data_IF_983293117792
#
_entry.id   IF_983293117792
#
_cell.length_a   1.000
_cell.length_b   1.000
_cell.length_c   1.000
_cell.angle_alpha   90.00
_cell.angle_beta   90.00
_cell.angle_gamma   90.00
#
_symmetry.space_group_name_H-M   'P 1'
#
loop_
_entity.id
_entity.type
_entity.pdbx_description
1 polymer ?
#
# COMPACT_ATOMS: atom_id res chain seq x y z
N UNK A 1 59.81 -21.04 12.33
CA UNK A 1 59.41 -20.66 10.93
C UNK A 1 58.04 -20.62 11.01
N UNK A 2 57.46 -19.83 11.56
CA UNK A 2 56.79 -18.59 11.17
C UNK A 2 56.34 -18.07 9.74
N UNK A 3 55.11 -18.47 9.79
CA UNK A 3 54.07 -17.26 9.01
C UNK A 3 52.85 -17.63 9.92
N UNK A 4 52.74 -16.52 10.62
CA UNK A 4 51.24 -15.62 10.79
C UNK A 4 50.66 -14.98 9.44
N UNK A 5 49.72 -14.86 8.82
CA UNK A 5 48.97 -14.08 8.23
C UNK A 5 47.48 -13.58 9.40
N UNK A 6 47.96 -12.36 9.78
CA UNK A 6 46.72 -11.73 10.71
C UNK A 6 46.20 -10.39 10.34
N UNK A 7 45.67 -9.75 10.44
CA UNK A 7 44.83 -8.59 10.05
C UNK A 7 44.65 -7.82 8.67
N UNK A 8 44.39 -7.06 8.20
CA UNK A 8 43.51 -5.81 8.25
C UNK A 8 42.43 -5.47 7.12
N UNK A 9 41.43 -5.23 7.30
CA UNK A 9 40.42 -5.08 6.51
C UNK A 9 39.32 -4.30 7.23
N UNK A 10 40.01 -2.89 7.33
CA UNK A 10 39.04 -1.58 8.13
C UNK A 10 37.68 -1.93 8.03
N UNK A 11 37.25 -1.54 9.15
CA UNK A 11 36.18 -0.88 9.68
C UNK A 11 35.97 0.64 8.93
N UNK A 12 34.97 1.17 7.98
CA UNK A 12 35.52 2.35 7.26
C UNK A 12 34.19 2.95 7.62
N UNK A 13 34.44 4.18 9.07
CA UNK A 13 33.23 4.46 9.88
C UNK A 13 32.53 5.45 8.62
N UNK A 14 31.36 5.54 9.16
CA UNK A 14 30.75 6.18 7.88
C UNK A 14 30.57 7.76 8.56
N UNK A 15 31.59 8.57 8.27
CA UNK A 15 31.32 9.72 8.64
C UNK A 15 30.61 10.39 7.76
N UNK A 16 29.53 10.90 8.53
CA UNK A 16 28.48 12.09 7.39
C UNK A 16 28.96 12.99 7.24
N UNK A 17 29.56 13.19 5.70
CA UNK A 17 29.84 14.81 5.35
C UNK A 17 28.36 15.68 5.32
N UNK A 18 28.64 16.78 5.99
CA UNK A 18 27.76 17.94 5.84
C UNK A 18 28.26 18.83 5.06
N UNK A 19 28.41 18.65 3.63
CA UNK A 19 28.88 19.44 2.72
C UNK A 19 27.46 20.87 2.54
N UNK A 20 27.78 21.93 2.93
CA UNK A 20 27.45 23.14 2.64
C UNK A 20 27.86 23.59 1.60
N UNK A 21 26.92 23.75 0.60
CA UNK A 21 26.98 24.61 -0.55
C UNK A 21 26.10 24.14 -1.79
N UNK A 22 24.78 24.51 -2.32
CA UNK A 22 24.02 24.63 -3.56
C UNK A 22 23.89 23.32 -3.27
N UNK A 23 22.26 23.49 -3.25
CA UNK A 23 21.35 22.04 -3.61
C UNK A 23 21.44 21.26 -4.78
N UNK A 24 22.22 20.77 -5.49
CA UNK A 24 22.33 19.97 -6.68
C UNK A 24 22.56 18.50 -6.38
N UNK A 25 21.03 17.81 -5.61
CA UNK A 25 21.15 16.52 -5.42
C UNK A 25 21.85 15.93 -6.25
N UNK A 26 22.76 14.65 -5.64
CA UNK A 26 23.67 13.81 -6.83
C UNK A 26 22.61 13.17 -7.96
N UNK A 27 22.97 13.39 -9.00
CA UNK A 27 22.20 12.43 -10.13
C UNK A 27 21.75 11.04 -9.67
N UNK A 28 22.84 10.14 -9.26
CA UNK A 28 22.44 8.62 -8.52
C UNK A 28 21.50 8.90 -7.64
N UNK A 29 21.21 9.70 -6.90
CA UNK A 29 20.40 10.16 -5.28
C UNK A 29 18.74 11.01 -5.85
N UNK A 30 19.41 11.38 -7.14
CA UNK A 30 17.60 11.83 -7.82
C UNK A 30 16.95 10.35 -7.96
N UNK A 31 17.50 9.76 -8.78
CA UNK A 31 17.25 8.32 -9.40
C UNK A 31 16.77 7.33 -8.13
N UNK A 32 17.64 7.48 -6.80
CA UNK A 32 16.82 6.42 -6.13
C UNK A 32 15.59 7.44 -5.55
N UNK A 33 15.16 8.51 -5.65
CA UNK A 33 14.20 9.20 -4.94
C UNK A 33 12.93 9.14 -5.51
N UNK A 34 13.54 9.25 -7.06
CA UNK A 34 12.12 8.55 -8.10
C UNK A 34 11.87 7.14 -8.08
N UNK A 35 12.78 6.60 -7.70
CA UNK A 35 12.50 5.07 -7.57
C UNK A 35 11.83 4.71 -6.40
N UNK A 36 12.30 5.39 -5.05
CA UNK A 36 10.74 5.20 -4.03
C UNK A 36 9.86 5.51 -4.51
N UNK A 37 9.92 7.15 -4.60
CA UNK A 37 8.31 7.39 -4.96
C UNK A 37 7.29 6.74 -6.06
N UNK A 38 7.83 6.26 -7.02
CA UNK A 38 7.36 5.46 -7.85
C UNK A 38 6.39 4.09 -7.15
N UNK A 39 7.45 3.57 -6.70
CA UNK A 39 7.12 2.20 -5.93
C UNK A 39 6.30 2.33 -4.63
N UNK A 40 6.18 3.78 -4.06
CA UNK A 40 5.04 3.97 -3.26
C UNK A 40 3.58 4.25 -3.29
N UNK A 41 3.69 5.12 -5.09
CA UNK A 41 2.48 4.65 -5.39
C UNK A 41 2.01 4.00 -6.20
N UNK A 42 2.99 2.95 -6.33
CA UNK A 42 2.58 0.99 -6.72
C UNK A 42 1.80 0.47 -5.60
N UNK A 43 2.58 0.55 -5.00
CA UNK A 43 1.59 -0.06 -3.47
C UNK A 43 0.69 0.31 -3.00
N UNK A 44 0.43 1.97 -2.87
CA UNK A 44 -0.69 2.77 -2.50
C UNK A 44 -2.06 2.15 -3.52
N UNK A 45 -1.57 2.48 -5.24
CA UNK A 45 -2.93 1.60 -5.82
C UNK A 45 -3.32 0.67 -5.80
N UNK A 46 -2.80 -0.86 -4.89
CA UNK A 46 -2.96 -2.08 -4.95
C UNK A 46 -3.69 -1.94 -3.83
N UNK A 47 -3.98 -1.12 -2.62
CA UNK A 47 -4.73 -0.97 -1.38
C UNK A 47 -6.04 -0.59 -1.71
N UNK A 48 -6.25 0.49 -2.97
CA UNK A 48 -7.54 0.65 -3.51
C UNK A 48 -8.71 0.10 -3.92
N UNK A 49 -7.68 -1.22 -4.60
CA UNK A 49 -8.17 -2.14 -5.55
C UNK A 49 -9.01 -3.23 -4.34
N UNK A 50 -8.64 -3.31 -3.30
CA UNK A 50 -9.36 -4.55 -2.62
C UNK A 50 -10.50 -4.36 -1.68
N UNK A 51 -10.72 -3.44 -1.58
CA UNK A 51 -11.89 -2.88 -0.86
C UNK A 51 -13.37 -2.50 -1.30
N UNK A 52 -14.28 -3.46 -2.59
CA UNK A 52 -15.07 -2.63 -2.51
C UNK A 52 -16.28 -2.56 -1.87
N UNK A 53 -16.20 -2.44 -0.66
CA UNK A 53 -17.53 -2.22 -0.04
C UNK A 53 -17.48 -0.91 1.28
N UNK A 54 -17.90 0.53 0.32
CA UNK A 54 -18.15 1.59 0.83
C UNK A 54 -19.71 1.18 -0.47
N UNK A 55 -20.69 1.40 0.37
CA UNK A 55 -21.68 1.63 -0.52
C UNK A 55 -21.90 3.20 -0.88
N UNK A 56 -21.77 3.60 -1.82
CA UNK A 56 -22.06 5.50 -1.91
C UNK A 56 -23.57 5.44 -2.43
N UNK A 57 -24.21 5.58 -1.13
CA UNK A 57 -25.45 6.49 -1.49
C UNK A 57 -25.22 7.62 -2.47
N UNK A 58 -25.87 7.99 -3.49
CA UNK A 58 -25.96 9.17 -4.22
C UNK A 58 -26.10 10.13 -3.66
N UNK A 59 -25.49 11.09 -2.86
CA UNK A 59 -25.85 12.48 -2.11
C UNK A 59 -25.60 13.21 -3.79
N UNK A 60 -26.21 14.14 -4.29
CA UNK A 60 -26.29 15.13 -5.11
C UNK A 60 -24.98 15.97 -4.85
N UNK A 61 -23.79 15.91 -5.75
CA UNK A 61 -22.80 16.62 -5.17
C UNK A 61 -23.32 17.91 -6.10
N UNK A 62 -23.51 19.08 -4.77
CA UNK A 62 -23.40 20.08 -5.04
C UNK A 62 -21.91 20.78 -5.03
N UNK A 63 -21.28 20.74 -6.58
CA UNK A 63 -20.14 21.53 -6.04
C UNK A 63 -19.67 22.09 -5.68
N UNK A 64 -19.21 22.65 -4.00
CA UNK A 64 -18.13 23.71 -3.98
C UNK A 64 -17.53 23.97 -4.88
N UNK A 65 -17.26 25.23 -6.03
CA UNK A 65 -16.80 25.44 -5.99
C UNK A 65 -15.74 26.23 -4.88
N UNK A 66 -14.72 25.73 -4.08
CA UNK A 66 -13.91 26.81 -3.79
C UNK A 66 -13.04 27.43 -3.93
N UNK A 67 -12.54 26.89 -5.48
CA UNK A 67 -11.31 27.77 -6.37
C UNK A 67 -11.54 28.54 -7.57
N UNK A 68 -11.58 29.60 -8.17
CA UNK A 68 -11.71 30.28 -9.13
C UNK A 68 -10.70 30.13 -9.96
N UNK A 69 -10.34 28.81 -11.15
CA UNK A 69 -9.55 28.22 -11.56
C UNK A 69 -8.39 29.94 -11.97
N UNK A 70 -9.15 30.95 -11.71
CA UNK A 70 -8.67 32.37 -12.64
C UNK A 70 -7.35 32.79 -11.67
N UNK A 71 -7.27 32.31 -10.31
CA UNK A 71 -6.18 33.22 -9.49
C UNK A 71 -5.16 32.19 -8.83
N UNK A 72 -3.80 32.05 -9.48
CA UNK A 72 -2.71 31.56 -8.81
C UNK A 72 -2.66 32.34 -7.19
N UNK A 73 -2.56 31.08 -6.40
CA UNK A 73 -2.44 31.11 -5.12
C UNK A 73 -1.39 31.27 -4.24
N UNK A 74 -0.91 31.70 -3.96
CA UNK A 74 0.58 31.16 -3.52
C UNK A 74 0.37 30.77 -1.75
N UNK A 75 1.58 30.00 -1.44
CA UNK A 75 1.11 28.63 -0.27
C UNK A 75 0.94 29.08 1.16
N UNK A 76 1.13 31.04 1.48
CA UNK A 76 0.65 31.21 2.19
C UNK A 76 -1.04 31.79 2.24
N UNK A 77 -1.46 32.27 1.12
CA UNK A 77 -3.28 31.92 0.67
C UNK A 77 -3.63 30.98 1.43
N UNK A 78 -3.04 29.47 0.61
CA UNK A 78 -3.63 28.12 0.84
C UNK A 78 -3.65 28.06 2.49
N UNK A 79 -2.63 28.44 3.14
CA UNK A 79 -2.38 28.05 4.68
C UNK A 79 -3.82 28.69 5.49
N UNK A 80 -4.40 29.50 5.26
CA UNK A 80 -5.17 30.70 5.04
C UNK A 80 -6.24 29.94 5.51
N UNK A 81 -6.69 29.30 4.32
CA UNK A 81 -8.07 28.41 4.31
C UNK A 81 -7.84 27.34 5.02
N UNK A 82 -6.87 26.60 5.08
CA UNK A 82 -6.26 25.49 5.96
C UNK A 82 -6.94 25.62 6.97
N UNK A 83 -6.40 26.76 7.81
CA UNK A 83 -6.35 27.43 9.41
C UNK A 83 -7.88 27.66 9.80
N UNK A 84 -8.56 28.03 9.31
CA UNK A 84 -10.51 28.03 9.31
C UNK A 84 -10.24 29.71 9.84
N UNK A 85 -10.15 30.35 9.33
CA UNK A 85 -9.65 31.79 9.74
C UNK A 85 -10.79 32.58 9.16
N UNK A 86 -11.77 32.10 8.22
CA UNK A 86 -12.59 32.95 7.28
C UNK A 86 -13.92 32.48 7.23
N UNK A 87 -13.69 31.44 8.31
CA UNK A 87 -15.36 30.87 8.60
C UNK A 87 -16.07 31.86 9.73
N UNK A 88 -15.39 32.93 10.40
CA UNK A 88 -15.55 34.38 11.32
C UNK A 88 -16.18 35.50 10.85
N UNK A 89 -16.64 35.80 9.46
CA UNK A 89 -17.16 37.31 8.88
C UNK A 89 -18.39 37.27 8.47
N UNK A 90 -19.21 35.74 8.25
CA UNK A 90 -20.50 35.75 7.88
C UNK A 90 -21.08 34.55 8.62
N UNK A 91 -21.57 34.98 10.11
CA UNK A 91 -22.48 34.23 11.45
C UNK A 91 -22.99 34.93 12.07
N UNK A 92 -23.85 36.21 11.87
CA UNK A 92 -24.36 36.49 13.11
C UNK A 92 -26.16 35.90 12.74
N UNK A 93 -26.29 34.55 13.25
CA UNK A 93 -27.54 34.38 14.15
C UNK A 93 -27.42 33.38 15.21
N UNK A 94 -27.58 34.10 16.02
CA UNK A 94 -28.12 32.77 17.44
C UNK A 94 -28.84 32.35 17.29
N UNK A 95 -29.29 30.67 17.18
CA UNK A 95 -30.50 29.80 17.74
C UNK A 95 -29.80 28.18 16.74
N UNK A 96 -29.03 27.87 17.95
CA UNK A 96 -29.38 26.32 17.68
C UNK A 96 -28.50 25.52 19.04
N UNK A 97 -29.29 24.70 19.19
CA UNK A 97 -29.11 24.27 20.54
C UNK A 97 -27.93 23.03 20.61
N UNK A 98 -27.06 23.11 22.21
CA UNK A 98 -25.56 22.94 22.05
C UNK A 98 -25.05 21.42 21.76
N UNK A 99 -24.81 21.80 20.11
CA UNK A 99 -24.28 21.00 19.61
C UNK A 99 -22.49 20.81 19.96
N UNK A 100 -22.48 19.52 20.13
CA UNK A 100 -21.14 19.79 21.13
C UNK A 100 -19.82 20.33 20.17
N UNK A 101 -19.45 21.21 20.76
CA UNK A 101 -18.22 22.15 19.72
C UNK A 101 -17.44 20.80 19.09
N UNK A 102 -17.18 20.48 18.44
CA UNK A 102 -16.12 19.75 17.52
C UNK A 102 -14.79 19.88 17.68
N UNK A 103 -14.48 21.81 18.19
CA UNK A 103 -13.25 22.31 18.52
C UNK A 103 -13.19 21.78 20.11
N UNK A 104 -13.76 21.37 20.99
CA UNK A 104 -13.78 20.84 22.25
C UNK A 104 -13.50 19.32 22.36
N UNK A 105 -14.04 19.01 21.61
CA UNK A 105 -13.89 17.32 21.30
C UNK A 105 -12.44 17.38 20.94
N UNK A 106 -11.62 18.30 19.83
CA UNK A 106 -10.45 17.97 19.56
C UNK A 106 -9.24 18.45 20.68
N UNK A 107 -9.91 19.37 21.54
CA UNK A 107 -9.19 20.00 22.40
C UNK A 107 -8.73 19.12 23.47
N UNK A 108 -10.52 18.25 23.83
CA UNK A 108 -9.99 16.97 25.05
C UNK A 108 -8.80 16.01 24.22
N UNK A 109 -8.82 15.49 23.25
CA UNK A 109 -8.01 14.10 22.50
C UNK A 109 -6.75 14.71 22.70
N UNK A 110 -6.35 16.28 22.45
CA UNK A 110 -5.05 16.50 22.59
C UNK A 110 -4.37 16.81 23.84
N UNK A 111 -5.77 17.14 24.88
CA UNK A 111 -5.18 17.23 26.32
C UNK A 111 -4.80 15.72 27.04
N UNK A 112 -5.61 14.97 26.53
CA UNK A 112 -5.60 13.48 27.14
C UNK A 112 -4.38 12.69 26.83
N UNK A 113 -3.79 13.26 24.83
CA UNK A 113 -2.96 12.82 24.69
C UNK A 113 -1.24 13.04 25.19
N UNK A 114 -1.63 14.50 25.57
CA UNK A 114 -0.53 15.14 26.22
C UNK A 114 -0.29 14.70 27.48
N UNK A 115 -1.63 14.36 28.16
CA UNK A 115 -1.55 13.62 29.76
C UNK A 115 -0.98 12.38 30.16
N UNK A 116 -1.50 11.38 28.90
CA UNK A 116 -1.30 9.93 28.95
C UNK A 116 -0.04 9.44 27.84
N UNK A 117 0.83 10.36 27.48
CA UNK A 117 1.99 10.25 27.19
C UNK A 117 1.92 8.31 26.11
N UNK A 118 0.89 8.21 25.34
CA UNK A 118 0.94 6.96 24.73
C UNK A 118 2.44 6.78 24.27
N UNK A 119 2.85 5.92 24.70
CA UNK A 119 4.13 4.83 24.18
C UNK A 119 3.27 3.75 23.03
N UNK A 120 4.00 4.03 21.74
CA UNK A 120 3.51 2.84 20.72
C UNK A 120 4.51 1.49 20.97
N UNK A 121 4.32 0.43 22.30
CA UNK A 121 4.82 -0.40 21.88
C UNK A 121 5.17 -1.37 20.62
N UNK A 122 6.13 -1.60 20.27
CA UNK A 122 6.21 -2.21 19.02
C UNK A 122 5.79 -4.09 19.10
N UNK A 123 4.90 -4.26 17.84
CA UNK A 123 3.48 -5.61 17.90
C UNK A 123 4.81 -6.86 18.24
N UNK A 124 4.71 -7.32 19.13
CA UNK A 124 5.91 -8.75 19.03
C UNK A 124 5.67 -9.21 18.07
N UNK A 125 5.90 -9.20 16.97
CA UNK A 125 5.84 -10.06 15.20
C UNK A 125 6.42 -11.36 15.65
N UNK A 126 6.00 -12.40 15.64
CA UNK A 126 6.94 -14.06 16.08
C UNK A 126 8.06 -13.59 15.17
N UNK A 127 9.33 -14.27 15.67
CA UNK A 127 10.70 -13.50 15.73
C UNK A 127 10.87 -14.55 14.29
N UNK A 128 11.61 -14.27 13.50
CA UNK A 128 11.46 -14.41 11.49
C UNK A 128 12.47 -15.76 12.36
N UNK A 129 11.80 -17.09 11.64
CA UNK A 129 11.92 -17.99 11.42
C UNK A 129 12.32 -19.08 10.28
N UNK A 130 13.84 -19.32 9.78
CA UNK A 130 13.94 -19.55 8.34
C UNK A 130 13.16 -20.99 7.98
N UNK A 131 12.96 -21.63 9.00
CA UNK A 131 12.43 -22.72 8.75
C UNK A 131 10.81 -22.82 8.61
N UNK A 132 9.76 -22.07 9.64
CA UNK A 132 8.17 -21.55 9.39
C UNK A 132 8.32 -20.90 7.92
N UNK A 133 9.40 -19.46 7.24
CA UNK A 133 9.41 -18.85 5.72
C UNK A 133 9.64 -20.00 4.94
N UNK A 134 10.28 -21.14 4.79
CA UNK A 134 10.59 -22.52 3.94
C UNK A 134 9.16 -22.63 3.87
N UNK A 135 8.68 -23.25 4.71
CA UNK A 135 7.61 -24.14 5.11
C UNK A 135 5.85 -23.23 4.21
N UNK A 136 6.22 -22.06 4.28
CA UNK A 136 5.16 -21.48 3.84
C UNK A 136 5.37 -20.78 2.53
N UNK A 137 7.06 -21.05 1.85
CA UNK A 137 6.97 -21.31 0.25
C UNK A 137 6.85 -22.41 -0.18
N UNK A 138 6.48 -23.31 0.88
CA UNK A 138 6.48 -24.68 0.39
C UNK A 138 4.88 -24.90 -0.09
N UNK A 139 3.98 -23.63 0.52
CA UNK A 139 2.40 -24.15 0.48
C UNK A 139 2.58 -23.39 -0.89
N UNK A 140 1.68 -23.90 -1.57
CA UNK A 140 1.05 -24.11 -2.79
C UNK A 140 0.10 -23.06 -3.12
N UNK A 141 -0.03 -21.83 -2.22
CA UNK A 141 -1.24 -20.45 -2.53
C UNK A 141 -0.85 -19.79 -3.82
N UNK A 142 0.30 -20.46 -5.17
CA UNK A 142 0.28 -19.50 -6.37
C UNK A 142 -1.00 -18.98 -6.86
N UNK A 143 0.06 -17.86 -7.49
CA UNK A 143 -1.28 -17.10 -8.57
C UNK A 143 -1.69 -18.66 -9.85
N UNK A 144 -2.63 -18.23 -9.81
CA UNK A 144 -3.51 -19.05 -10.72
C UNK A 144 -4.31 -18.14 -11.86
N UNK A 145 -4.07 -18.42 -13.73
CA UNK A 145 -4.58 -17.57 -14.73
C UNK A 145 -4.78 -18.62 -15.35
N UNK A 146 -5.76 -18.93 -16.19
CA UNK A 146 -5.96 -19.63 -17.72
C UNK A 146 -4.65 -19.49 -18.05
N UNK A 147 -4.05 -18.60 -18.72
CA UNK A 147 -2.77 -18.49 -19.72
C UNK A 147 -2.01 -19.41 -18.63
N UNK A 148 -1.53 -19.45 -17.81
CA UNK A 148 -0.97 -20.56 -16.50
C UNK A 148 -1.29 -21.82 -17.22
N UNK A 149 -2.51 -22.36 -16.69
CA UNK A 149 -3.00 -23.37 -17.29
C UNK A 149 -2.87 -24.01 -18.65
N UNK A 150 -2.91 -22.61 -19.81
CA UNK A 150 -2.00 -23.49 -20.69
C UNK A 150 -0.97 -23.45 -21.02
N UNK A 151 -0.36 -22.80 -20.27
CA UNK A 151 1.23 -22.71 -20.18
C UNK A 151 1.65 -24.95 -19.98
N UNK A 152 0.97 -24.41 -19.00
CA UNK A 152 1.49 -26.33 -18.20
C UNK A 152 0.89 -27.21 -19.45
N UNK A 153 -0.39 -27.03 -19.85
CA UNK A 153 -0.66 -28.04 -20.73
C UNK A 153 0.17 -28.34 -22.35
N UNK A 154 0.90 -26.94 -22.54
CA UNK A 154 1.54 -27.03 -23.86
C UNK A 154 3.17 -27.52 -23.31
N UNK A 155 3.72 -27.45 -22.39
CA UNK A 155 5.15 -28.24 -21.50
C UNK A 155 4.24 -29.66 -21.60
N UNK A 156 3.19 -30.10 -21.55
CA UNK A 156 2.91 -31.60 -21.11
C UNK A 156 2.24 -31.79 -19.50
N UNK A 157 2.46 -30.63 -19.16
CA UNK A 157 2.51 -30.68 -17.78
C UNK A 157 0.57 -31.10 -17.25
N UNK A 158 0.21 -31.87 -17.73
CA UNK A 158 -1.08 -31.64 -17.33
C UNK A 158 -1.98 -32.48 -15.77
N UNK A 159 -1.20 -32.77 -15.37
CA UNK A 159 -1.48 -32.89 -13.70
C UNK A 159 -1.81 -31.35 -12.92
N UNK A 160 -0.64 -30.77 -13.23
CA UNK A 160 -0.64 -28.91 -12.84
C UNK A 160 -1.46 -28.39 -13.58
N UNK A 161 -1.96 -28.62 -14.96
CA UNK A 161 -3.10 -27.73 -15.64
C UNK A 161 -4.48 -27.98 -15.03
N UNK A 162 -4.65 -29.42 -14.86
CA UNK A 162 -5.83 -29.80 -13.62
C UNK A 162 -5.62 -29.04 -12.89
N UNK A 163 -5.14 -29.07 -11.80
CA UNK A 163 -5.04 -28.39 -10.24
C UNK A 163 -5.34 -27.01 -10.69
N UNK A 164 -4.88 -26.36 -11.56
CA UNK A 164 -4.65 -25.10 -11.75
C UNK A 164 -6.05 -24.65 -12.44
N UNK A 165 -6.86 -25.22 -13.31
CA UNK A 165 -8.20 -25.12 -13.93
C UNK A 165 -9.32 -25.28 -12.67
N UNK A 166 -9.36 -26.26 -12.02
CA UNK A 166 -10.01 -26.54 -10.18
C UNK A 166 -9.26 -25.70 -9.59
N UNK A 167 -8.42 -24.82 -9.30
CA UNK A 167 -8.55 -23.43 -8.78
C UNK A 167 -9.06 -22.34 -9.12
N UNK A 168 -9.26 -21.92 -10.55
CA UNK A 168 -9.84 -20.79 -11.43
C UNK A 168 -11.38 -21.09 -10.99
N UNK A 169 -11.65 -22.58 -11.21
CA UNK A 169 -13.20 -23.19 -11.26
C UNK A 169 -13.93 -22.52 -9.85
N UNK A 170 -13.00 -22.24 -8.57
CA UNK A 170 -13.22 -21.82 -7.63
C UNK A 170 -13.33 -19.97 -7.32
N UNK A 171 -12.45 -19.66 -7.97
CA UNK A 171 -12.73 -18.34 -8.34
C UNK A 171 -13.16 -17.59 -8.91
N UNK A 172 -13.51 -18.33 -9.98
CA UNK A 172 -14.36 -17.99 -11.16
C UNK A 172 -15.47 -19.01 -11.47
N UNK A 173 -16.69 -18.43 -10.76
CA UNK A 173 -17.55 -19.69 -10.40
C UNK A 173 -19.05 -18.97 -11.79
N UNK A 174 -18.56 -18.44 -12.44
CA UNK A 174 -19.52 -17.85 -13.39
C UNK A 174 -18.70 -18.64 -15.17
N UNK A 175 -17.44 -19.14 -15.10
CA UNK A 175 -16.94 -19.97 -15.83
C UNK A 175 -16.86 -21.28 -15.57
N UNK A 176 -17.86 -22.17 -14.31
CA UNK A 176 -17.74 -23.00 -14.15
C UNK A 176 -17.19 -23.95 -15.41
N UNK A 177 -18.61 -24.35 -15.84
CA UNK A 177 -18.67 -25.05 -17.37
C UNK A 177 -18.00 -25.10 -18.08
N UNK A 178 -17.26 -23.46 -18.68
CA UNK A 178 -15.96 -24.48 -19.39
C UNK A 178 -14.56 -25.02 -18.32
N UNK A 179 -14.25 -24.72 -17.22
CA UNK A 179 -13.53 -25.07 -16.42
C UNK A 179 -13.72 -26.40 -16.70
N UNK A 180 -14.40 -27.36 -16.06
CA UNK A 180 -15.25 -28.25 -16.15
C UNK A 180 -14.88 -29.22 -17.28
N UNK A 181 -15.01 -28.70 -18.94
CA UNK A 181 -14.73 -28.97 -19.84
C UNK A 181 -13.24 -29.26 -20.52
N UNK A 182 -12.53 -28.26 -20.15
CA UNK A 182 -11.02 -28.26 -19.80
C UNK A 182 -10.42 -29.81 -19.33
N UNK A 183 -11.37 -29.57 -18.12
CA UNK A 183 -10.48 -30.64 -16.98
C UNK A 183 -10.87 -31.96 -17.62
N UNK A 184 -12.10 -32.10 -17.61
CA UNK A 184 -12.46 -33.41 -18.93
C UNK A 184 -11.09 -34.03 -20.15
N UNK A 185 -10.83 -32.97 -20.61
CA UNK A 185 -10.52 -33.37 -21.92
C UNK A 185 -8.69 -34.05 -21.68
N UNK A 186 -8.04 -32.86 -20.64
CA UNK A 186 -7.46 -32.77 -19.74
C UNK A 186 -6.80 -34.08 -19.53
N UNK A 187 -7.87 -34.81 -18.09
CA UNK A 187 -8.09 -36.06 -17.77
C UNK A 187 -7.91 -37.18 -18.96
N UNK A 188 -8.38 -36.84 -20.17
CA UNK A 188 -8.60 -37.80 -21.16
C UNK A 188 -7.41 -37.82 -21.93
N UNK A 189 -6.21 -36.64 -21.96
CA UNK A 189 -4.80 -36.87 -22.15
C UNK A 189 -3.99 -37.31 -21.05
N UNK A 190 -4.23 -37.06 -19.70
CA UNK A 190 -3.58 -37.74 -19.16
C UNK A 190 -3.45 -39.16 -19.10
N UNK A 191 -4.43 -40.44 -19.42
CA UNK A 191 -4.95 -41.83 -19.56
C UNK A 191 -4.36 -41.81 -20.82
N UNK A 192 -3.81 -41.72 -21.95
CA UNK A 192 -3.24 -42.20 -23.06
C UNK A 192 -1.74 -41.92 -22.96
#
# INVERSE_FOLDING_TARGET
>A
IVHQIEQNNSIVDEKLIIVNGKEEIDVLEKEYLSQAISSSILLEADEIIINPKVAVEKVAEQEISLFDGTTEHTFLDWLKHFSGEESRKFSGNKNNPPTVNKREINQDIITRFIQEDPRIEPKKTKFYSPTNMARLSVTDSGFVSETLALIHVDQGNFQEAINTYEKLSLKNPKKRSYFADQIKILKLKLKQ
#
